data_IF_852520361936
#
_entry.id   IF_852520361936
#
_cell.length_a   1.000
_cell.length_b   1.000
_cell.length_c   1.000
_cell.angle_alpha   90.00
_cell.angle_beta   90.00
_cell.angle_gamma   90.00
#
_symmetry.space_group_name_H-M   'P 1'
#
loop_
_entity.id
_entity.type
_entity.pdbx_description
1 polymer ?
#
# COMPACT_ATOMS: atom_id res chain seq x y z
N UNK A 1 -25.16 -6.29 29.78
CA UNK A 1 -23.90 -6.49 29.23
C UNK A 1 -23.86 -5.93 27.66
N UNK A 2 -24.83 -5.61 27.14
CA UNK A 2 -24.42 -4.72 25.52
C UNK A 2 -24.50 -3.06 25.82
N UNK A 3 -24.50 -2.26 26.44
CA UNK A 3 -24.59 -0.70 25.69
C UNK A 3 -22.73 -0.38 26.35
N UNK A 4 -22.14 -0.87 27.07
CA UNK A 4 -20.71 -0.43 27.05
C UNK A 4 -19.83 -1.49 26.20
N UNK A 5 -20.30 -2.26 25.96
CA UNK A 5 -19.23 -3.20 24.49
C UNK A 5 -20.08 -2.12 23.15
N UNK A 6 -21.19 -1.45 23.03
CA UNK A 6 -21.52 -0.62 21.71
C UNK A 6 -20.79 0.65 22.02
N UNK A 7 -20.71 1.28 23.48
CA UNK A 7 -19.90 2.55 23.15
C UNK A 7 -18.25 2.08 22.92
N UNK A 8 -17.86 1.24 23.69
CA UNK A 8 -16.54 0.86 23.49
C UNK A 8 -16.22 1.05 22.27
N UNK A 9 -17.19 0.03 21.44
CA UNK A 9 -17.19 -0.16 19.94
C UNK A 9 -17.17 1.39 19.10
N UNK A 10 -18.56 1.91 19.70
CA UNK A 10 -18.51 3.44 18.72
C UNK A 10 -16.84 3.87 19.23
N UNK A 11 -16.72 4.64 20.20
CA UNK A 11 -15.48 5.39 19.91
C UNK A 11 -14.34 4.40 19.84
N UNK A 12 -14.04 3.25 19.49
CA UNK A 12 -12.61 2.56 18.40
C UNK A 12 -13.12 2.96 17.13
N UNK A 13 -14.59 3.51 16.55
CA UNK A 13 -14.73 3.39 15.12
C UNK A 13 -14.34 4.89 14.82
N UNK A 14 -14.23 5.91 15.92
CA UNK A 14 -14.07 7.60 15.62
C UNK A 14 -13.13 7.56 15.67
N UNK A 15 -12.14 6.72 16.78
CA UNK A 15 -11.07 7.41 17.00
C UNK A 15 -10.09 6.33 15.86
N UNK A 16 -10.58 5.28 15.04
CA UNK A 16 -9.81 4.97 13.60
C UNK A 16 -10.22 5.84 12.61
N UNK A 17 -10.95 6.60 12.47
CA UNK A 17 -11.82 7.57 11.72
C UNK A 17 -10.63 9.08 11.66
N UNK A 18 -10.86 9.36 13.07
CA UNK A 18 -9.86 10.41 13.22
C UNK A 18 -8.42 10.32 13.10
N UNK A 19 -7.95 8.69 13.31
CA UNK A 19 -6.48 8.51 12.70
C UNK A 19 -6.31 8.46 10.98
N UNK A 20 -7.65 7.63 10.86
CA UNK A 20 -7.04 7.89 9.25
C UNK A 20 -7.20 9.12 8.58
N UNK A 21 -8.10 10.25 9.21
CA UNK A 21 -7.94 11.76 8.49
C UNK A 21 -6.68 12.60 8.90
N UNK A 22 -5.93 12.17 9.90
CA UNK A 22 -4.70 12.67 10.41
C UNK A 22 -3.66 12.16 9.49
N UNK A 23 -3.90 10.77 9.06
CA UNK A 23 -3.12 10.20 8.36
C UNK A 23 -3.15 10.67 7.12
N UNK A 24 -3.93 10.94 6.63
CA UNK A 24 -4.09 11.45 4.88
C UNK A 24 -4.01 12.58 4.65
N UNK A 25 -3.96 13.63 5.69
CA UNK A 25 -3.48 14.96 5.45
C UNK A 25 -2.18 15.16 5.76
N UNK A 26 -1.56 14.74 6.48
CA UNK A 26 -0.02 13.94 6.44
C UNK A 26 0.74 13.52 5.57
N UNK A 27 0.35 12.53 4.81
CA UNK A 27 0.63 11.57 3.54
C UNK A 27 0.39 12.70 2.38
N UNK A 28 -0.56 13.49 2.24
CA UNK A 28 -1.01 14.40 1.27
C UNK A 28 -0.19 15.45 1.45
N UNK A 29 0.02 16.05 2.61
CA UNK A 29 1.10 16.82 2.67
C UNK A 29 2.57 16.70 2.71
N UNK A 30 3.32 15.36 3.21
CA UNK A 30 4.75 15.11 2.56
C UNK A 30 4.85 14.83 1.20
N UNK A 31 3.98 14.04 0.52
CA UNK A 31 4.07 13.82 -0.85
C UNK A 31 3.90 15.60 -1.96
N UNK A 32 3.07 16.22 -1.26
CA UNK A 32 3.12 17.51 -2.23
C UNK A 32 4.07 18.67 -2.08
N UNK A 33 5.19 18.19 -0.62
CA UNK A 33 6.18 18.44 -0.78
C UNK A 33 7.66 18.29 -1.17
N UNK A 34 7.30 16.78 -1.57
CA UNK A 34 8.27 15.71 -2.15
C UNK A 34 8.24 16.16 -4.28
N UNK A 35 9.84 16.16 -4.26
CA UNK A 35 9.62 16.31 -5.97
C UNK A 35 8.84 15.04 -6.48
N UNK A 36 8.22 15.26 -7.62
CA UNK A 36 7.31 14.78 -7.96
C UNK A 36 7.77 14.31 -9.11
N UNK A 37 7.60 12.53 -8.83
CA UNK A 37 8.57 11.54 -10.00
C UNK A 37 8.22 11.63 -11.73
N UNK A 38 9.06 11.88 -12.64
CA UNK A 38 8.54 11.95 -14.33
C UNK A 38 7.59 10.95 -14.09
N UNK A 39 6.79 11.19 -15.19
CA UNK A 39 5.55 10.62 -16.17
C UNK A 39 6.65 9.69 -16.42
N UNK A 40 6.10 8.52 -17.04
CA UNK A 40 6.85 7.17 -16.86
C UNK A 40 7.62 6.61 -15.75
N UNK A 41 8.04 7.06 -15.06
CA UNK A 41 9.32 6.74 -14.60
C UNK A 41 9.75 5.34 -13.99
N UNK A 42 8.12 4.95 -12.91
CA UNK A 42 8.55 3.70 -12.37
C UNK A 42 8.14 2.61 -13.49
N UNK A 43 8.70 1.43 -13.25
CA UNK A 43 8.56 0.25 -14.32
C UNK A 43 8.01 -1.20 -12.97
N UNK A 44 8.28 -0.88 -11.78
CA UNK A 44 7.39 -2.01 -10.76
C UNK A 44 6.88 -0.94 -9.62
N UNK A 45 5.81 -2.08 -9.53
CA UNK A 45 5.02 -1.16 -8.71
C UNK A 45 4.50 -2.26 -7.83
N UNK A 46 4.84 -2.34 -5.97
CA UNK A 46 4.54 -2.92 -4.93
C UNK A 46 3.19 -2.30 -4.65
N UNK A 47 2.18 -3.56 -4.97
CA UNK A 47 0.59 -2.54 -4.58
C UNK A 47 0.21 -3.28 -3.13
N UNK A 48 0.14 -2.34 -2.17
CA UNK A 48 -0.02 -2.27 -0.89
C UNK A 48 -1.30 -1.71 -0.41
N UNK A 49 -2.12 -2.72 -0.09
CA UNK A 49 -3.58 -1.95 0.17
C UNK A 49 -3.74 -1.64 1.76
N UNK A 50 -2.90 -2.47 2.27
CA UNK A 50 -3.67 -2.57 3.85
C UNK A 50 -2.97 -1.42 4.37
N UNK A 51 -3.49 -0.83 5.74
CA UNK A 51 -2.65 -0.04 6.87
C UNK A 51 -1.68 -0.63 7.39
N UNK A 52 -1.37 0.18 8.61
CA UNK A 52 -0.13 -0.23 9.74
C UNK A 52 0.07 -1.06 10.58
N UNK A 53 -1.06 -2.04 10.37
CA UNK A 53 -0.99 -3.31 11.50
C UNK A 53 -0.40 -3.80 10.36
N UNK A 54 -0.58 -4.29 9.17
CA UNK A 54 0.07 -5.31 8.37
C UNK A 54 1.52 -5.34 7.58
N UNK A 55 1.95 -3.82 8.08
CA UNK A 55 3.44 -3.59 7.77
C UNK A 55 4.38 -4.54 7.55
N UNK A 56 4.54 -5.55 8.47
CA UNK A 56 5.15 -6.43 8.30
C UNK A 56 5.54 -7.47 7.40
N UNK A 57 4.25 -7.52 6.28
CA UNK A 57 3.97 -8.31 5.09
C UNK A 57 5.01 -7.36 3.95
N UNK A 58 4.92 -6.00 4.09
CA UNK A 58 6.05 -5.49 3.02
C UNK A 58 7.53 -5.09 3.41
N UNK A 59 7.49 -5.02 5.28
CA UNK A 59 9.15 -4.40 5.54
C UNK A 59 9.78 -5.79 5.24
N UNK A 60 9.53 -6.96 5.39
CA UNK A 60 10.42 -7.88 4.96
C UNK A 60 11.09 -8.19 3.77
N UNK A 61 10.22 -7.21 2.53
CA UNK A 61 10.64 -7.75 1.51
C UNK A 61 11.56 -6.01 0.94
N UNK A 62 11.45 -5.26 1.89
CA UNK A 62 12.12 -4.02 0.93
C UNK A 62 13.55 -4.21 0.89
N UNK A 63 14.46 -5.14 1.83
CA UNK A 63 15.88 -5.33 1.32
C UNK A 63 15.71 -5.78 -0.14
N UNK A 64 15.36 -6.86 -0.51
CA UNK A 64 15.12 -7.09 -2.20
C UNK A 64 14.55 -6.14 -3.35
N UNK A 65 13.60 -5.46 -2.40
CA UNK A 65 13.20 -4.58 -3.09
C UNK A 65 14.05 -3.15 -3.62
N UNK A 66 14.35 -2.76 -2.81
CA UNK A 66 15.94 -1.81 -2.60
C UNK A 66 16.95 -2.35 -3.84
N UNK A 67 16.87 -3.27 -3.61
CA UNK A 67 18.05 -4.55 -4.94
C UNK A 67 18.04 -4.27 -5.78
N UNK A 68 16.69 -4.85 -6.19
CA UNK A 68 15.80 -4.87 -7.50
C UNK A 68 15.57 -3.27 -7.84
N UNK A 69 15.37 -2.26 -7.42
CA UNK A 69 15.75 -0.56 -7.22
C UNK A 69 16.60 0.25 -7.92
N UNK A 70 18.15 -0.39 -7.60
CA UNK A 70 19.10 -0.35 -8.66
C UNK A 70 19.30 -0.25 -9.97
N UNK A 71 18.31 -1.47 -10.50
CA UNK A 71 18.20 -1.27 -11.79
C UNK A 71 17.18 -1.36 -12.18
N UNK A 72 15.73 -1.36 -11.57
CA UNK A 72 14.36 -1.09 -12.48
C UNK A 72 13.47 0.10 -11.48
N UNK A 73 13.67 1.21 -11.33
CA UNK A 73 12.99 1.98 -11.06
C UNK A 73 11.37 1.07 -10.16
N UNK A 74 11.51 1.31 -8.99
CA UNK A 74 10.53 0.55 -7.78
C UNK A 74 9.44 1.49 -7.21
N UNK A 75 8.48 1.65 -7.04
CA UNK A 75 7.26 2.72 -6.15
C UNK A 75 6.84 1.38 -5.06
N UNK A 76 5.81 1.66 -4.21
CA UNK A 76 4.87 1.60 -3.55
C UNK A 76 3.99 2.39 -4.02
N UNK A 77 2.90 1.71 -4.28
CA UNK A 77 1.17 2.21 -4.59
C UNK A 77 0.30 1.82 -3.33
N UNK A 78 0.27 2.70 -2.17
CA UNK A 78 -0.68 2.38 -1.51
C UNK A 78 -2.28 3.08 -1.15
N UNK A 79 -2.97 2.43 -0.59
CA UNK A 79 -4.35 2.33 -1.01
C UNK A 79 -4.97 2.80 0.77
N UNK A 80 -3.87 2.95 1.54
CA UNK A 80 -4.57 3.53 2.64
C UNK A 80 -3.44 4.28 3.45
N UNK A 81 -4.00 5.59 4.09
CA UNK A 81 -3.52 6.18 4.27
C UNK A 81 -2.20 6.21 5.28
N UNK A 82 -2.65 5.02 6.46
CA UNK A 82 -2.16 5.10 7.93
C UNK A 82 -1.00 3.34 7.36
N UNK A 83 -0.87 2.98 6.11
CA UNK A 83 0.15 2.45 5.64
C UNK A 83 0.93 3.20 4.71
N UNK A 84 0.32 3.94 3.48
CA UNK A 84 0.94 4.82 3.48
C UNK A 84 2.39 5.82 4.58
N UNK A 85 1.65 6.13 5.37
CA UNK A 85 1.78 6.72 6.57
C UNK A 85 3.58 6.10 6.97
N UNK A 86 3.20 5.06 7.24
CA UNK A 86 3.95 4.00 7.75
C UNK A 86 5.17 3.83 6.77
N UNK A 87 4.74 3.55 5.39
CA UNK A 87 5.76 2.88 4.39
C UNK A 87 6.77 4.75 4.41
N UNK A 88 6.27 5.69 4.25
CA UNK A 88 6.80 7.23 4.23
C UNK A 88 7.77 7.33 5.71
N UNK A 89 7.01 7.17 6.75
CA UNK A 89 8.59 6.53 7.30
C UNK A 89 9.56 5.84 7.44
N UNK A 90 9.08 4.75 6.62
CA UNK A 90 10.37 3.99 7.28
C UNK A 90 11.52 3.88 6.07
N UNK A 91 10.44 5.28 5.07
CA UNK A 91 11.77 5.65 4.06
C UNK A 91 12.52 4.40 2.98
N UNK A 92 12.32 3.35 2.95
CA UNK A 92 12.91 2.11 2.53
C UNK A 92 12.52 2.20 0.86
N UNK A 93 11.58 3.06 0.39
CA UNK A 93 10.61 2.70 -1.15
C UNK A 93 10.38 4.13 -1.88
N UNK A 94 10.23 4.45 -2.36
CA UNK A 94 9.55 5.68 -2.35
C UNK A 94 7.92 5.34 -3.22
N UNK A 95 6.66 6.54 -2.50
CA UNK A 95 5.28 5.91 -2.46
C UNK A 95 4.47 6.78 -3.19
N UNK A 96 3.32 5.98 -4.22
CA UNK A 96 2.65 6.75 -4.39
C UNK A 96 1.24 6.71 -3.87
N UNK A 97 0.28 7.70 -3.71
CA UNK A 97 -1.07 7.19 -2.50
C UNK A 97 -1.90 7.20 -3.54
N UNK A 98 -2.46 6.14 -3.85
CA UNK A 98 -3.77 6.53 -4.47
C UNK A 98 -5.36 5.88 -3.59
N UNK A 99 -5.90 6.47 -2.56
CA UNK A 99 -6.34 6.41 -1.92
C UNK A 99 -8.25 5.82 -2.54
N UNK A 100 -8.28 6.45 -3.77
CA UNK A 100 -9.92 6.12 -4.20
C UNK A 100 -9.03 5.16 -5.78
N UNK A 101 -10.02 4.51 -6.39
CA UNK A 101 -10.34 4.15 -7.87
C UNK A 101 -9.67 5.21 -8.97
N UNK A 102 -9.73 6.24 -8.89
CA UNK A 102 -9.89 7.39 -9.47
C UNK A 102 -8.27 7.83 -9.64
N UNK A 103 -7.78 7.55 -8.11
CA UNK A 103 -6.55 7.82 -8.21
C UNK A 103 -6.05 7.09 -8.42
N UNK A 104 -5.88 5.94 -8.13
CA UNK A 104 -5.11 5.31 -8.93
C UNK A 104 -5.65 4.65 -10.50
N UNK A 105 -6.08 4.96 -11.43
CA UNK A 105 -6.03 5.36 -12.63
C UNK A 105 -5.30 6.17 -12.96
N UNK A 106 -5.14 7.62 -12.33
CA UNK A 106 -4.33 8.54 -12.21
C UNK A 106 -2.96 7.76 -12.17
N UNK A 107 -2.25 7.29 -11.03
CA UNK A 107 -1.07 6.89 -10.90
C UNK A 107 -1.04 5.94 -12.02
N UNK A 108 -1.26 5.08 -12.18
CA UNK A 108 -1.49 3.93 -13.37
C UNK A 108 -1.08 4.76 -14.61
N UNK A 109 -2.27 5.52 -15.02
CA UNK A 109 -1.89 6.19 -16.22
C UNK A 109 -0.70 7.40 -16.37
N UNK A 110 0.05 7.94 -14.91
CA UNK A 110 0.90 8.70 -15.71
C UNK A 110 2.96 7.82 -15.13
N UNK A 111 2.39 6.43 -15.19
CA UNK A 111 3.58 5.97 -14.97
C UNK A 111 3.60 4.39 -15.93
N UNK A 112 4.66 3.97 -16.12
CA UNK A 112 4.86 2.82 -17.32
C UNK A 112 5.19 1.56 -16.40
N UNK A 113 4.58 1.19 -15.47
CA UNK A 113 4.16 0.34 -14.80
C UNK A 113 4.23 -1.14 -15.58
N UNK A 114 5.52 -2.29 -15.66
CA UNK A 114 5.40 -3.27 -16.23
C UNK A 114 4.93 -4.58 -15.48
N UNK A 115 5.29 -4.69 -14.54
CA UNK A 115 5.26 -5.63 -13.61
C UNK A 115 4.25 -4.66 -11.95
N UNK A 116 3.68 -5.55 -11.35
CA UNK A 116 2.70 -5.12 -9.90
C UNK A 116 3.13 -6.46 -9.36
N UNK A 117 3.70 -5.99 -8.28
CA UNK A 117 3.67 -7.35 -6.75
C UNK A 117 2.68 -6.91 -5.62
N UNK A 118 2.37 -8.24 -5.21
CA UNK A 118 1.62 -8.38 -4.12
C UNK A 118 2.20 -9.19 -3.03
N UNK A 119 2.34 -8.01 -1.97
CA UNK A 119 3.08 -8.53 -0.44
C UNK A 119 1.69 -10.00 -0.26
N UNK A 120 0.59 -9.49 -0.09
CA UNK A 120 -0.79 -10.37 0.77
C UNK A 120 -1.74 -10.62 -0.63
N UNK A 121 -2.62 -11.39 0.15
CA UNK A 121 -4.13 -11.70 -0.37
C UNK A 121 -4.81 -10.29 0.33
N UNK A 122 -4.95 -8.89 -0.53
CA UNK A 122 -6.55 -8.63 -0.29
C UNK A 122 -7.35 -8.17 -0.90
N UNK A 123 -8.74 -7.69 -1.10
CA UNK A 123 -9.69 -7.40 -2.23
C UNK A 123 -9.50 -6.89 -2.58
N UNK A 124 -8.94 -5.66 -2.49
CA UNK A 124 -8.45 -5.01 -3.07
C UNK A 124 -7.45 -4.80 -4.32
N UNK A 125 -6.54 -6.26 -4.03
CA UNK A 125 -5.96 -6.40 -5.26
C UNK A 125 -6.62 -6.64 -6.45
N UNK A 126 -8.03 -6.66 -6.54
CA UNK A 126 -9.02 -7.16 -7.90
C UNK A 126 -8.80 -5.49 -8.37
N UNK A 127 -8.87 -4.84 -7.90
CA UNK A 127 -8.90 -3.38 -8.09
C UNK A 127 -7.80 -3.04 -9.01
N UNK A 128 -6.77 -3.46 -8.73
CA UNK A 128 -5.46 -3.65 -10.02
C UNK A 128 -5.38 -4.05 -11.04
N UNK A 129 -6.01 -5.44 -10.61
CA UNK A 129 -5.80 -6.56 -11.41
C UNK A 129 -6.93 -6.30 -12.70
N UNK A 130 -7.63 -5.46 -13.32
CA UNK A 130 -8.45 -4.54 -14.32
C UNK A 130 -7.45 -4.23 -15.69
N UNK A 131 -5.92 -3.74 -14.72
CA UNK A 131 -4.70 -3.20 -15.97
C UNK A 131 -4.42 -4.08 -16.21
N UNK A 132 -4.75 -5.07 -17.39
CA UNK A 132 -4.13 -6.58 -18.08
C UNK A 132 -3.18 -6.50 -18.75
N UNK A 133 -2.27 -5.72 -19.01
CA UNK A 133 -1.07 -5.37 -19.63
C UNK A 133 0.39 -4.81 -18.97
N UNK A 134 0.17 -6.02 -17.86
CA UNK A 134 0.73 -5.76 -16.85
C UNK A 134 1.01 -6.99 -16.31
N UNK A 135 2.41 -7.90 -15.59
CA UNK A 135 2.40 -8.99 -14.80
C UNK A 135 1.78 -8.32 -13.71
N UNK A 136 1.26 -9.68 -12.87
CA UNK A 136 0.72 -9.28 -12.16
C UNK A 136 1.38 -10.63 -11.21
N UNK A 137 2.06 -10.36 -10.02
CA UNK A 137 2.84 -11.35 -9.32
C UNK A 137 2.97 -11.47 -7.88
N UNK A 138 2.34 -12.61 -7.63
CA UNK A 138 2.49 -12.80 -5.73
C UNK A 138 3.62 -13.15 -5.31
N UNK A 139 4.24 -12.31 -4.53
CA UNK A 139 5.92 -12.89 -3.80
C UNK A 139 5.18 -13.33 -2.26
N UNK A 140 4.11 -13.44 -2.08
CA UNK A 140 3.63 -13.41 -0.41
C UNK A 140 4.22 -12.77 0.63
N UNK A 141 4.13 -13.19 1.44
CA UNK A 141 4.56 -12.42 3.33
C UNK A 141 5.12 -13.43 4.01
N UNK A 142 5.36 -15.30 3.26
CA UNK A 142 6.36 -16.00 3.70
C UNK A 142 5.11 -16.86 4.37
N UNK A 143 5.22 -18.02 4.18
CA UNK A 143 4.26 -19.25 4.68
C UNK A 143 3.96 -19.40 6.04
N UNK A 144 2.52 -19.45 6.37
CA UNK A 144 1.95 -19.51 7.49
C UNK A 144 2.38 -21.05 7.88
N UNK A 145 2.95 -21.83 9.31
CA UNK A 145 2.89 -22.86 9.58
C UNK A 145 1.41 -23.57 10.03
N UNK A 146 0.28 -22.28 9.56
CA UNK A 146 -0.81 -23.19 9.86
C UNK A 146 -1.67 -24.24 8.56
N UNK A 147 -1.63 -25.69 9.81
CA UNK A 147 -1.63 -26.77 8.94
C UNK A 147 -3.06 -26.59 8.95
N UNK A 148 -3.61 -26.49 7.36
CA UNK A 148 -5.07 -26.33 6.78
C UNK A 148 -5.41 -28.11 7.77
N UNK A 149 -6.54 -28.06 8.66
CA UNK A 149 -7.25 -28.81 8.56
C UNK A 149 -8.43 -29.39 7.35
N UNK A 150 -7.82 -30.43 6.96
CA UNK A 150 -8.16 -31.58 6.18
C UNK A 150 -9.97 -31.60 6.58
#
# INVERSE_FOLDING_TARGET
>A
MGIISDVRKAVALVRRAVSNRAAYVDVRRSLTRAPQPPAGHFRIAVYFADGDVNMYQIRQWYKPLQLLAKTWPVVVISRSATGAQAILADGALPVLFAPTVRALESVVAAQDIRVVLYVNQNTRNFQMFRYGHRWHVFINHGESDKMYMT
#
